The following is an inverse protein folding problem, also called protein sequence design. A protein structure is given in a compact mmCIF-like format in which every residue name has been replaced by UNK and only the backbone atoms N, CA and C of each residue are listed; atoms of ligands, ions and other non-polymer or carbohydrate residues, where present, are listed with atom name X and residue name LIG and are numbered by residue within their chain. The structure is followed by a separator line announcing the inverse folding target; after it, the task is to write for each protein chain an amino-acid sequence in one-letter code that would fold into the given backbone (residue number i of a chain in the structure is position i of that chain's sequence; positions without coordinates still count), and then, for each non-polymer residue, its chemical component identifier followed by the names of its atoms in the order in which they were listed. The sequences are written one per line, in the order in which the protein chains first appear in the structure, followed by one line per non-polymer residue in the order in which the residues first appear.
data_IF_822530826731
#
_entry.id   IF_822530826731
#
_cell.length_a   1.000
_cell.length_b   1.000
_cell.length_c   1.000
_cell.angle_alpha   90.00
_cell.angle_beta   90.00
_cell.angle_gamma   90.00
#
_symmetry.space_group_name_H-M   'P 1'
#
loop_
_entity.id
_entity.type
_entity.pdbx_description
1 polymer ?
#
# COMPACT_ATOMS: atom_id res chain seq x y z
N UNK A 1 31.43 2.92 17.44
CA UNK A 1 30.35 2.46 16.94
C UNK A 1 29.58 3.04 18.10
N UNK A 2 28.45 3.81 17.60
CA UNK A 2 27.74 4.83 18.13
C UNK A 2 26.57 3.94 18.94
N UNK A 3 25.95 4.63 19.99
CA UNK A 3 25.51 3.28 21.05
C UNK A 3 24.10 3.09 20.96
N UNK A 4 23.58 3.80 19.85
CA UNK A 4 22.03 3.54 18.72
C UNK A 4 22.59 2.15 17.55
N UNK A 5 23.20 2.47 16.97
CA UNK A 5 23.62 0.89 16.37
C UNK A 5 24.10 -0.44 16.87
N UNK A 6 24.59 -0.28 17.87
CA UNK A 6 25.19 -1.19 18.96
C UNK A 6 24.15 -1.92 19.42
N UNK A 7 23.49 -1.67 20.03
CA UNK A 7 21.64 -1.42 20.45
C UNK A 7 21.52 -1.97 19.52
N UNK A 8 20.87 -1.50 18.16
CA UNK A 8 20.25 -2.64 16.88
C UNK A 8 20.85 -3.68 16.47
N UNK A 9 22.33 -4.06 16.68
CA UNK A 9 22.82 -5.54 16.45
C UNK A 9 22.21 -6.42 17.67
N UNK A 10 22.45 -6.06 19.18
CA UNK A 10 21.89 -7.20 20.02
C UNK A 10 20.32 -6.56 20.16
N UNK A 11 19.69 -6.10 19.49
CA UNK A 11 18.29 -6.76 19.51
C UNK A 11 18.05 -7.23 18.40
N UNK A 12 18.76 -7.24 17.07
CA UNK A 12 18.88 -8.44 16.39
C UNK A 12 19.39 -10.07 16.79
N UNK A 13 20.30 -9.97 17.18
CA UNK A 13 20.67 -10.97 18.80
C UNK A 13 19.73 -11.99 18.82
N UNK A 14 19.43 -10.95 19.68
CA UNK A 14 18.09 -11.57 20.69
C UNK A 14 16.68 -11.95 19.44
N UNK A 15 16.77 -11.41 18.84
CA UNK A 15 15.44 -11.85 18.14
C UNK A 15 15.71 -13.01 16.96
N UNK A 16 17.03 -12.84 16.78
CA UNK A 16 17.30 -14.49 15.34
C UNK A 16 17.49 -15.54 16.71
N UNK A 17 17.66 -15.57 17.92
CA UNK A 17 17.90 -16.63 19.19
C UNK A 17 16.06 -17.24 19.71
N UNK A 18 15.60 -16.07 18.99
CA UNK A 18 13.69 -15.97 19.85
C UNK A 18 13.10 -16.89 18.46
N UNK A 19 13.71 -16.38 17.14
CA UNK A 19 13.21 -17.15 15.95
C UNK A 19 13.67 -18.62 16.00
N UNK A 20 14.74 -18.90 16.38
CA UNK A 20 15.42 -20.47 16.23
C UNK A 20 14.87 -21.24 17.35
N UNK A 21 14.73 -20.80 18.61
CA UNK A 21 14.05 -21.16 19.25
C UNK A 21 12.57 -21.55 19.52
N UNK A 22 11.78 -21.25 18.52
CA UNK A 22 10.89 -21.40 18.08
C UNK A 22 10.53 -22.48 16.93
N UNK A 23 11.94 -21.81 15.95
CA UNK A 23 11.37 -22.92 14.57
C UNK A 23 13.09 -22.68 14.52
N UNK A 24 13.70 -24.10 14.92
CA UNK A 24 15.15 -24.49 14.28
C UNK A 24 15.73 -24.37 13.14
N UNK A 25 14.72 -24.40 11.78
CA UNK A 25 14.79 -24.70 10.71
C UNK A 25 14.43 -22.96 9.96
N UNK A 26 14.20 -22.08 10.54
CA UNK A 26 13.96 -20.80 10.37
C UNK A 26 14.56 -20.05 9.18
N UNK A 27 15.82 -20.06 9.47
CA UNK A 27 16.52 -19.73 8.42
C UNK A 27 17.07 -20.57 7.46
N UNK A 28 17.47 -21.75 8.02
CA UNK A 28 17.52 -22.37 6.11
C UNK A 28 16.50 -22.52 5.96
N UNK A 29 14.98 -22.57 5.56
CA UNK A 29 13.78 -22.42 4.99
C UNK A 29 13.85 -20.85 4.72
N UNK A 30 14.15 -20.01 4.79
CA UNK A 30 14.40 -18.37 4.42
C UNK A 30 15.18 -18.60 3.28
N UNK A 31 16.67 -19.22 3.65
CA UNK A 31 17.51 -19.04 2.81
C UNK A 31 17.34 -19.52 1.32
N UNK A 32 16.87 -20.94 1.52
CA UNK A 32 16.24 -22.19 0.27
C UNK A 32 15.03 -21.57 -1.14
N UNK A 33 14.37 -20.51 -0.04
CA UNK A 33 13.48 -20.19 -1.32
C UNK A 33 12.99 -18.39 -0.92
N UNK A 34 13.13 -17.51 -2.10
CA UNK A 34 12.72 -16.55 -2.71
C UNK A 34 11.82 -16.36 -3.70
N UNK A 35 10.78 -16.86 -3.58
CA UNK A 35 9.16 -16.59 -4.47
C UNK A 35 8.13 -15.73 -3.76
N UNK A 36 8.52 -14.15 -4.08
CA UNK A 36 7.11 -13.12 -3.35
C UNK A 36 6.37 -13.88 -4.41
N UNK A 37 5.38 -13.72 -4.33
CA UNK A 37 3.98 -13.78 -5.45
C UNK A 37 3.52 -12.35 -5.52
N UNK A 38 3.84 -11.67 -4.78
CA UNK A 38 3.62 -9.83 -4.16
C UNK A 38 4.30 -8.92 -4.22
N UNK A 39 4.64 -7.64 -5.18
CA UNK A 39 5.53 -6.45 -5.16
C UNK A 39 4.84 -5.49 -4.20
N UNK A 40 4.72 -5.07 -3.22
CA UNK A 40 4.66 -4.06 -2.56
C UNK A 40 5.08 -2.69 -2.67
N UNK A 41 4.93 -1.67 -3.52
CA UNK A 41 4.94 -0.41 -3.69
C UNK A 41 4.36 1.37 -2.30
N UNK A 42 5.26 1.15 -1.47
CA UNK A 42 4.50 2.12 -0.28
C UNK A 42 5.47 2.99 0.15
N UNK A 43 4.90 4.27 1.24
CA UNK A 43 5.78 4.94 1.64
C UNK A 43 7.08 4.71 2.61
N UNK A 44 7.67 5.82 1.88
CA UNK A 44 8.70 5.43 3.24
C UNK A 44 8.16 6.19 4.71
N UNK A 45 7.20 6.19 4.96
CA UNK A 45 6.99 6.21 6.16
C UNK A 45 7.43 5.11 7.33
N UNK A 46 7.46 5.48 8.21
CA UNK A 46 8.38 3.73 9.11
C UNK A 46 6.87 3.53 10.13
N UNK A 47 5.99 4.46 9.63
CA UNK A 47 4.45 3.54 10.81
C UNK A 47 4.13 2.16 9.76
N UNK A 48 4.30 2.26 8.52
CA UNK A 48 3.56 1.38 7.68
C UNK A 48 4.66 0.24 7.35
N UNK A 49 5.07 -0.86 8.12
CA UNK A 49 5.45 -2.09 7.58
C UNK A 49 4.26 -3.06 6.88
N UNK A 50 4.77 -3.33 5.36
CA UNK A 50 4.12 -4.02 5.21
C UNK A 50 3.60 -5.54 5.89
N UNK A 51 4.61 -6.44 5.64
CA UNK A 51 4.80 -7.30 6.68
C UNK A 51 4.08 -7.62 7.89
N UNK A 52 4.32 -6.63 8.41
CA UNK A 52 3.31 -6.59 9.80
C UNK A 52 1.96 -6.19 9.16
N UNK A 53 1.80 -5.49 8.87
CA UNK A 53 -0.04 -4.90 8.39
C UNK A 53 -1.07 -6.18 7.69
N UNK A 54 -0.04 -6.87 6.78
CA UNK A 54 -0.64 -8.31 5.96
C UNK A 54 -0.50 -9.41 6.73
N UNK A 55 0.00 -9.66 7.46
CA UNK A 55 0.54 -10.39 8.52
C UNK A 55 1.29 -11.72 7.77
N UNK A 56 1.70 -11.01 6.48
CA UNK A 56 3.03 -12.13 5.96
C UNK A 56 4.36 -12.13 6.59
N UNK A 57 5.02 -13.10 5.96
CA UNK A 57 6.49 -13.39 6.77
C UNK A 57 7.48 -13.15 6.05
N UNK A 58 8.79 -12.53 6.30
CA UNK A 58 9.77 -12.56 5.50
C UNK A 58 9.85 -13.47 4.44
N UNK A 59 10.06 -12.63 2.86
CA UNK A 59 10.61 -13.85 1.97
C UNK A 59 8.87 -14.25 1.06
N UNK A 60 7.61 -13.36 1.61
CA UNK A 60 6.63 -13.29 1.01
C UNK A 60 6.50 -12.24 -0.02
N UNK A 61 6.52 -10.89 0.50
CA UNK A 61 6.68 -9.55 -0.60
C UNK A 61 7.93 -9.48 -0.61
N UNK A 62 8.29 -8.72 -1.97
CA UNK A 62 9.27 -7.89 -2.74
C UNK A 62 8.83 -6.52 -2.32
N UNK A 63 9.06 -5.83 -1.86
CA UNK A 63 9.08 -4.21 -1.38
C UNK A 63 10.22 -2.86 -1.94
N UNK A 64 9.19 -2.04 -2.62
CA UNK A 64 10.32 -1.04 -2.34
C UNK A 64 9.17 0.02 -1.98
N UNK A 65 9.99 1.00 -1.15
CA UNK A 65 9.44 2.41 -0.73
C UNK A 65 9.99 3.68 -1.25
N UNK A 66 9.58 4.32 -1.25
CA UNK A 66 9.60 6.08 -1.51
C UNK A 66 8.70 7.27 -0.78
N UNK A 67 8.86 8.48 -1.23
CA UNK A 67 8.11 9.40 -0.24
C UNK A 67 6.95 9.36 -0.87
N UNK A 68 5.63 9.22 -0.62
CA UNK A 68 4.30 9.39 -1.50
C UNK A 68 4.13 7.96 -2.36
N UNK A 69 4.62 7.08 -2.14
CA UNK A 69 4.80 5.79 -2.80
C UNK A 69 4.23 6.14 -4.37
N UNK A 70 4.84 6.52 -4.74
CA UNK A 70 5.52 6.99 -6.24
C UNK A 70 5.64 6.01 -7.14
N UNK A 71 5.07 5.85 -8.44
CA UNK A 71 5.33 5.07 -9.75
C UNK A 71 5.29 6.16 -10.77
N UNK A 72 6.69 6.73 -10.85
CA UNK A 72 7.13 7.43 -12.40
C UNK A 72 7.46 7.10 -13.33
N UNK A 73 6.94 7.03 -14.41
CA UNK A 73 7.71 6.70 -15.42
C UNK A 73 9.34 6.58 -16.03
N UNK A 74 9.67 7.54 -15.37
CA UNK A 74 11.20 7.59 -15.55
C UNK A 74 12.16 7.51 -14.36
N UNK A 75 11.59 7.09 -13.29
CA UNK A 75 12.05 7.12 -12.32
C UNK A 75 12.50 5.00 -11.96
N UNK A 76 13.65 5.02 -12.71
CA UNK A 76 14.70 4.15 -13.02
C UNK A 76 14.79 3.09 -11.94
N UNK A 77 14.64 3.83 -10.43
CA UNK A 77 14.84 3.06 -9.42
C UNK A 77 13.24 2.18 -9.37
N UNK A 78 12.41 2.94 -8.99
CA UNK A 78 10.85 2.01 -9.04
C UNK A 78 10.99 0.98 -9.98
N UNK A 79 11.11 1.45 -10.98
CA UNK A 79 11.13 0.81 -12.78
C UNK A 79 11.97 -0.38 -12.56
N UNK A 80 13.10 -0.25 -12.14
CA UNK A 80 14.24 -1.79 -11.97
C UNK A 80 13.51 -2.54 -11.03
N UNK A 81 12.43 -2.31 -10.12
CA UNK A 81 12.05 -2.82 -8.99
C UNK A 81 10.85 -3.69 -9.82
N UNK A 82 10.01 -3.04 -10.48
CA UNK A 82 8.57 -3.56 -11.06
C UNK A 82 9.36 -4.73 -12.06
N UNK A 83 10.54 -4.08 -12.83
CA UNK A 83 10.80 -5.12 -14.16
C UNK A 83 11.85 -6.35 -13.12
N UNK A 84 12.21 -6.58 -12.32
CA UNK A 84 12.72 -7.56 -11.68
C UNK A 84 11.08 -8.16 -11.10
N UNK A 85 10.65 -7.65 -10.18
CA UNK A 85 9.60 -8.29 -9.66
C UNK A 85 8.80 -9.23 -10.69
N UNK A 86 7.94 -8.21 -11.95
CA UNK A 86 7.52 -9.34 -12.85
C UNK A 86 8.36 -9.77 -14.06
N UNK A 87 9.57 -10.14 -14.09
CA UNK A 87 10.19 -10.63 -15.45
C UNK A 87 11.33 -12.11 -14.50
N UNK A 88 11.51 -11.18 -13.52
CA UNK A 88 12.65 -12.62 -12.65
C UNK A 88 12.16 -13.25 -11.81
N UNK A 89 11.33 -12.64 -11.02
CA UNK A 89 10.76 -13.15 -9.52
C UNK A 89 9.06 -13.67 -9.72
N UNK A 90 8.27 -13.36 -11.26
CA UNK A 90 6.83 -13.79 -11.77
C UNK A 90 6.00 -13.79 -10.61
N UNK A 91 6.28 -12.29 -9.75
CA UNK A 91 5.26 -11.73 -9.14
C UNK A 91 3.39 -12.02 -9.63
N UNK A 92 2.72 -12.00 -8.99
CA UNK A 92 1.00 -12.12 -9.76
C UNK A 92 0.65 -10.97 -9.43
N UNK A 93 1.07 -10.36 -8.25
CA UNK A 93 0.39 -9.01 -7.88
C UNK A 93 1.38 -7.89 -7.90
N UNK A 94 0.95 -7.01 -7.84
CA UNK A 94 1.38 -5.68 -7.38
C UNK A 94 0.62 -4.95 -6.73
N UNK A 95 0.48 -4.37 -5.48
CA UNK A 95 0.07 -3.49 -4.78
C UNK A 95 0.77 -2.05 -5.18
N UNK A 96 -0.10 -1.39 -4.94
CA UNK A 96 -0.02 0.62 -4.24
C UNK A 96 -0.30 0.77 -3.29
N UNK A 97 0.00 1.06 -2.62
CA UNK A 97 -0.19 1.48 -1.18
C UNK A 97 0.30 2.39 -0.61
N UNK A 98 -1.11 3.58 -0.70
CA UNK A 98 -1.15 4.77 -0.03
C UNK A 98 -1.19 4.82 1.81
N UNK A 99 -1.34 5.80 2.24
CA UNK A 99 -1.64 5.78 3.55
C UNK A 99 -2.74 7.24 4.04
N UNK A 100 -2.78 7.23 4.83
CA UNK A 100 -3.66 8.39 5.61
C UNK A 100 -2.70 9.00 6.29
N UNK A 101 -2.86 10.41 6.29
CA UNK A 101 -2.08 11.24 6.85
C UNK A 101 -0.69 10.98 6.55
N UNK A 102 -0.58 11.40 5.47
CA UNK A 102 1.21 11.26 4.63
C UNK A 102 1.34 12.52 4.56
N UNK A 103 2.92 12.36 5.22
CA UNK A 103 3.68 13.72 5.20
C UNK A 103 4.28 14.09 3.65
N UNK A 104 4.28 13.56 3.15
CA UNK A 104 4.56 13.77 1.37
C UNK A 104 3.52 14.27 0.62
N UNK A 105 2.42 13.61 0.88
CA UNK A 105 1.15 13.71 -0.16
C UNK A 105 0.76 15.71 0.40
N UNK A 106 0.50 15.54 2.01
CA UNK A 106 0.30 16.75 2.73
C UNK A 106 1.22 17.80 2.19
N UNK A 107 3.00 17.94 2.26
CA UNK A 107 3.67 18.37 1.85
C UNK A 107 3.70 19.12 0.42
N UNK A 108 3.41 18.08 -0.50
CA UNK A 108 2.57 18.38 -2.07
C UNK A 108 1.96 19.05 -2.54
N UNK A 109 0.67 19.05 -1.70
CA UNK A 109 -0.37 19.81 -1.18
C UNK A 109 -0.32 20.95 -0.94
N UNK A 110 0.35 21.27 0.12
CA UNK A 110 0.33 22.76 0.92
C UNK A 110 1.75 23.38 0.02
N UNK A 111 2.32 23.07 -0.62
CA UNK A 111 3.38 23.60 -1.72
C UNK A 111 4.61 24.19 -0.33
N UNK A 112 4.51 23.23 0.75
CA UNK A 112 5.62 24.02 1.77
C UNK A 112 7.04 23.66 1.71
N UNK A 113 6.96 22.54 0.80
CA UNK A 113 8.53 21.93 0.72
C UNK A 113 9.78 22.67 0.40
N UNK A 114 10.75 22.86 0.60
CA UNK A 114 12.22 23.46 -0.03
C UNK A 114 13.31 22.20 -0.59
N UNK A 115 13.80 22.12 -1.36
CA UNK A 115 15.37 21.62 -1.44
C UNK A 115 14.90 20.51 -2.25
N UNK A 116 15.56 19.52 -2.60
CA UNK A 116 15.84 18.23 -3.43
C UNK A 116 14.29 17.93 -3.19
N UNK A 117 13.78 17.50 -2.07
CA UNK A 117 12.49 17.11 -2.02
C UNK A 117 11.32 17.58 -2.63
N UNK A 118 11.34 19.02 -2.70
CA UNK A 118 10.00 19.75 -3.81
C UNK A 118 10.26 19.09 -4.59
N UNK A 119 11.30 18.91 -5.53
CA UNK A 119 11.08 18.38 -7.26
C UNK A 119 10.67 16.98 -6.89
N UNK A 120 10.86 16.12 -6.18
CA UNK A 120 10.14 15.02 -5.71
C UNK A 120 8.47 14.88 -5.66
N UNK A 121 8.21 15.69 -4.79
CA UNK A 121 6.61 16.17 -4.14
C UNK A 121 5.95 17.13 -5.50
N UNK A 122 7.18 17.55 -6.48
CA UNK A 122 5.81 18.30 -7.67
C UNK A 122 5.08 17.37 -8.53
N UNK A 123 5.68 15.94 -8.33
CA UNK A 123 4.81 15.02 -9.11
C UNK A 123 2.96 15.20 -8.19
N UNK A 124 3.39 15.04 -6.95
CA UNK A 124 2.00 15.24 -6.02
C UNK A 124 1.44 16.36 -6.33
N UNK A 125 2.35 17.37 -6.48
CA UNK A 125 1.43 18.87 -6.55
C UNK A 125 0.90 19.58 -7.90
N UNK A 126 1.24 18.48 -9.22
CA UNK A 126 0.64 18.22 -10.11
C UNK A 126 -0.72 17.62 -10.82
N UNK A 127 -0.77 16.19 -9.84
CA UNK A 127 -2.07 15.94 -9.21
C UNK A 127 -2.98 16.90 -8.58
N UNK A 128 -2.58 17.85 -7.17
CA UNK A 128 -3.12 18.47 -6.49
C UNK A 128 -4.26 19.72 -7.59
N UNK A 129 -2.80 20.17 -8.55
CA UNK A 129 -3.76 21.07 -9.12
C UNK A 129 -4.30 20.42 -10.44
N UNK A 130 -4.03 19.46 -10.84
CA UNK A 130 -5.13 18.83 -12.16
C UNK A 130 -6.88 18.63 -11.40
N UNK A 131 -6.75 18.20 -9.97
CA UNK A 131 -8.03 18.29 -9.41
C UNK A 131 -8.42 19.29 -8.01
N UNK A 132 -7.68 19.80 -8.35
CA UNK A 132 -7.70 21.45 -7.23
C UNK A 132 -9.46 22.10 -7.00
N UNK A 133 -10.22 22.18 -8.37
CA UNK A 133 -11.38 22.81 -7.94
C UNK A 133 -12.13 21.54 -6.79
N UNK A 134 -11.96 20.32 -7.00
CA UNK A 134 -12.83 19.14 -5.91
C UNK A 134 -11.58 19.34 -4.60
N UNK A 135 -10.60 19.50 -4.56
CA UNK A 135 -9.96 19.38 -3.70
C UNK A 135 -10.30 20.74 -2.53
N UNK A 136 -10.50 22.14 -3.09
CA UNK A 136 -10.48 23.19 -2.91
C UNK A 136 -11.96 23.21 -1.90
N UNK A 137 -13.18 22.38 -2.69
CA UNK A 137 -14.50 22.15 -2.12
C UNK A 137 -14.64 21.38 -0.90
N UNK A 138 -13.52 20.74 -0.33
CA UNK A 138 -13.79 19.81 0.66
C UNK A 138 -12.61 20.60 1.99
N UNK A 139 -13.53 20.11 3.05
CA UNK A 139 -12.21 20.39 4.28
C UNK A 139 -10.87 19.71 4.47
N UNK A 140 -10.17 20.51 4.90
CA UNK A 140 -9.15 20.11 4.81
C UNK A 140 -8.30 18.53 5.49
N UNK A 141 -9.14 18.15 6.12
CA UNK A 141 -8.83 16.42 6.29
C UNK A 141 -9.49 15.71 5.00
N UNK A 142 -10.59 15.70 4.34
CA UNK A 142 -10.87 14.98 3.26
C UNK A 142 -10.56 15.37 2.27
N UNK A 143 -9.73 16.48 2.31
CA UNK A 143 -8.98 17.15 0.98
C UNK A 143 -7.86 16.25 0.84
N UNK A 144 -6.97 16.10 2.33
CA UNK A 144 -5.79 14.82 1.92
C UNK A 144 -6.58 13.40 2.22
N UNK A 145 -7.09 12.97 2.29
CA UNK A 145 -7.96 11.42 2.25
C UNK A 145 -8.32 11.67 0.80
N UNK A 146 -8.75 12.29 -0.51
CA UNK A 146 -9.30 12.23 -1.52
C UNK A 146 -8.05 12.37 -2.12
N UNK A 147 -7.19 13.40 -1.94
CA UNK A 147 -5.57 13.31 -2.75
C UNK A 147 -4.71 12.05 -2.78
N UNK A 148 -4.80 11.41 -1.37
CA UNK A 148 -4.27 10.19 -1.18
C UNK A 148 -4.81 9.07 -2.12
N UNK A 149 -6.23 8.83 -2.16
CA UNK A 149 -6.63 8.00 -2.33
C UNK A 149 -6.66 8.11 -4.39
N UNK A 150 -6.67 9.73 -5.01
CA UNK A 150 -6.31 10.08 -6.00
C UNK A 150 -4.81 9.91 -6.40
N UNK A 151 -3.72 9.78 -5.61
CA UNK A 151 -2.25 9.97 -5.85
C UNK A 151 -2.17 8.25 -6.10
N UNK A 152 -3.04 7.58 -5.38
CA UNK A 152 -2.88 5.92 -5.47
C UNK A 152 -3.34 5.73 -6.99
N UNK A 153 -4.47 5.91 -6.82
CA UNK A 153 -5.18 5.37 -8.73
C UNK A 153 -4.20 6.20 -9.65
N UNK A 154 -3.82 6.85 -9.56
CA UNK A 154 -2.50 7.46 -10.71
C UNK A 154 -1.69 7.04 -10.91
N UNK A 155 -1.02 6.12 -9.64
CA UNK A 155 0.04 5.59 -9.64
C UNK A 155 0.07 4.44 -10.39
N UNK A 156 -0.99 3.65 -9.68
CA UNK A 156 -1.46 2.50 -10.28
C UNK A 156 -1.61 2.57 -11.80
N UNK A 157 -2.35 3.94 -12.32
CA UNK A 157 -2.13 4.12 -13.80
C UNK A 157 -0.97 4.50 -14.38
N UNK A 158 0.08 5.07 -14.00
CA UNK A 158 1.49 5.10 -14.20
C UNK A 158 1.80 3.95 -14.42
N UNK A 159 1.46 2.83 -13.78
CA UNK A 159 2.19 1.37 -13.38
C UNK A 159 1.79 0.65 -14.42
N UNK A 160 -0.02 0.56 -14.88
CA UNK A 160 -0.26 0.06 -15.82
C UNK A 160 0.22 0.33 -17.07
N UNK A 161 0.33 1.26 -17.29
CA UNK A 161 0.95 2.10 -18.64
C UNK A 161 2.64 1.88 -18.59
N UNK A 162 3.10 1.53 -18.06
CA UNK A 162 4.49 1.19 -17.94
C UNK A 162 4.98 -0.25 -19.29
N UNK A 163 5.90 0.22 -20.12
CA UNK A 163 6.13 -0.92 -20.96
C UNK A 163 6.33 -2.54 -20.07
N UNK A 164 6.89 -2.62 -18.58
CA UNK A 164 7.12 -3.51 -18.52
C UNK A 164 5.09 -4.48 -17.87
N UNK A 165 4.63 -3.78 -17.62
CA UNK A 165 3.04 -3.79 -16.77
C UNK A 165 2.75 -4.37 -18.69
N UNK A 166 2.66 -3.32 -19.50
CA UNK A 166 2.03 -4.10 -20.89
C UNK A 166 2.55 -4.94 -21.60
N UNK A 167 3.73 -4.98 -21.58
CA UNK A 167 4.36 -6.03 -21.98
C UNK A 167 4.19 -7.72 -21.32
N UNK A 168 4.13 -7.24 -20.33
CA UNK A 168 3.49 -8.56 -19.31
C UNK A 168 2.12 -9.02 -19.66
N UNK A 169 1.49 -8.26 -19.64
CA UNK A 169 -0.35 -8.20 -20.22
C UNK A 169 -0.19 -8.73 -21.67
N UNK A 170 0.32 -8.15 -22.50
CA UNK A 170 0.45 -9.01 -23.72
C UNK A 170 1.22 -10.22 -24.47
N UNK A 171 1.91 -10.50 -23.36
CA UNK A 171 2.29 -11.76 -23.52
C UNK A 171 1.53 -13.15 -22.62
N UNK A 172 0.39 -12.70 -21.97
CA UNK A 172 -0.44 -13.50 -21.22
C UNK A 172 0.16 -13.74 -19.56
N UNK A 173 1.18 -13.07 -19.60
CA UNK A 173 1.74 -13.28 -17.74
C UNK A 173 0.41 -13.10 -16.64
N UNK A 174 0.09 -13.93 -16.49
CA UNK A 174 -0.73 -13.60 -14.84
C UNK A 174 -0.65 -12.29 -14.14
N UNK A 175 -1.02 -11.19 -13.74
CA UNK A 175 -0.34 -10.18 -12.94
C UNK A 175 -1.76 -9.07 -13.18
N UNK A 176 -2.01 -8.79 -11.80
CA UNK A 176 -3.16 -8.22 -11.07
C UNK A 176 -2.21 -6.81 -10.60
N UNK A 177 -2.58 -5.63 -11.16
CA UNK A 177 -1.85 -4.46 -10.35
C UNK A 177 -3.43 -4.06 -9.31
N UNK A 178 -3.01 -3.26 -7.92
CA UNK A 178 -4.62 -3.30 -6.96
C UNK A 178 -3.85 -1.71 -6.29
N UNK A 179 -4.54 -1.02 -6.14
CA UNK A 179 -4.59 0.38 -5.57
C UNK A 179 -5.36 0.19 -4.02
N UNK A 180 -4.31 -0.01 -2.76
CA UNK A 180 -5.21 0.27 -1.47
C UNK A 180 -4.54 1.47 -0.82
N UNK A 181 -5.59 1.77 -0.03
CA UNK A 181 -4.92 2.69 1.30
C UNK A 181 -4.99 2.22 2.87
N UNK A 182 -3.90 2.33 3.20
CA UNK A 182 -3.67 2.26 4.92
C UNK A 182 -4.59 3.18 5.72
N UNK A 183 -5.57 3.29 6.32
CA UNK A 183 -5.59 4.16 7.65
C UNK A 183 -5.35 4.03 8.70
N UNK A 184 -4.02 4.53 9.22
CA UNK A 184 -3.09 4.76 9.90
C UNK A 184 -3.41 4.63 11.25
N UNK A 185 -5.16 5.46 11.51
CA UNK A 185 -5.61 5.68 12.76
C UNK A 185 -6.73 4.31 13.50
N UNK A 186 -7.01 3.83 12.52
CA UNK A 186 -8.06 2.29 12.61
C UNK A 186 -7.08 0.71 12.14
N UNK A 187 -6.16 1.45 11.62
CA UNK A 187 -5.26 -0.13 10.93
C UNK A 187 -6.14 -1.13 10.06
N UNK A 188 -6.93 -0.05 9.25
CA UNK A 188 -7.82 -1.07 7.99
C UNK A 188 -7.20 -0.87 6.50
N UNK A 189 -6.81 -1.56 6.15
CA UNK A 189 -6.35 -1.57 4.55
C UNK A 189 -7.89 -1.57 3.66
N UNK A 190 -7.50 -0.20 3.00
CA UNK A 190 -9.32 -0.34 2.23
C UNK A 190 -8.63 -0.55 1.13
N UNK A 191 -9.92 -0.94 -0.42
CA UNK A 191 -9.45 -1.45 -1.72
C UNK A 191 -9.83 0.63 -2.12
N UNK A 192 -9.40 1.10 -1.73
CA UNK A 192 -9.36 2.56 -1.62
C UNK A 192 -8.42 3.42 -3.23
N UNK A 193 -8.88 2.31 -4.56
CA UNK A 193 -7.92 2.78 -5.83
C UNK A 193 -8.82 2.29 -6.91
N UNK A 194 -7.86 1.59 -7.38
CA UNK A 194 -7.93 1.14 -9.06
C UNK A 194 -7.11 -0.68 -9.12
N UNK A 195 -7.72 -1.69 -9.83
CA UNK A 195 -7.59 -2.81 -9.77
C UNK A 195 -8.03 -3.17 -11.04
N UNK A 196 -6.53 -3.59 -11.88
CA UNK A 196 -6.32 -4.64 -13.10
C UNK A 196 -5.64 -5.49 -13.62
N UNK A 197 -6.06 -6.32 -13.89
CA UNK A 197 -5.32 -7.53 -14.81
C UNK A 197 -4.98 -7.80 -16.12
N UNK A 198 -5.56 -6.48 -16.71
CA UNK A 198 -5.41 -6.20 -18.60
C UNK A 198 -5.41 -4.69 -18.45
N UNK A 199 -4.86 -4.41 -19.42
CA UNK A 199 -5.04 -2.75 -20.22
C UNK A 199 -6.51 -1.90 -20.16
N UNK A 200 -7.42 -3.12 -21.00
CA UNK A 200 -8.88 -2.33 -21.37
C UNK A 200 -9.71 -2.60 -19.76
N UNK A 201 -9.29 -3.07 -18.57
CA UNK A 201 -9.88 -2.83 -17.39
C UNK A 201 -9.09 -2.22 -16.45
N UNK A 202 -7.59 -1.45 -16.62
CA UNK A 202 -7.22 -0.28 -16.42
C UNK A 202 -8.10 0.96 -16.76
N UNK A 203 -8.09 1.17 -17.71
CA UNK A 203 -9.32 1.84 -18.52
C UNK A 203 -10.39 2.05 -18.24
N UNK A 204 -10.92 0.97 -18.00
CA UNK A 204 -12.38 1.21 -17.74
C UNK A 204 -12.45 1.34 -15.91
N UNK A 205 -11.78 0.67 -15.06
CA UNK A 205 -11.92 1.05 -13.76
C UNK A 205 -11.13 2.22 -13.37
N UNK A 206 -9.92 2.61 -14.01
CA UNK A 206 -9.33 4.31 -13.92
C UNK A 206 -10.50 5.35 -13.73
N UNK A 207 -11.16 5.14 -15.08
CA UNK A 207 -12.10 5.77 -15.48
C UNK A 207 -13.38 6.19 -14.37
N UNK A 208 -13.99 4.84 -14.21
CA UNK A 208 -15.06 4.98 -13.22
C UNK A 208 -14.76 5.56 -11.95
N UNK A 209 -13.30 5.10 -11.36
CA UNK A 209 -13.08 5.46 -9.59
C UNK A 209 -12.83 6.90 -9.63
N UNK A 210 -11.85 7.75 -10.63
CA UNK A 210 -11.77 9.00 -11.01
C UNK A 210 -13.37 9.63 -11.23
N UNK A 211 -13.84 8.97 -11.81
CA UNK A 211 -15.50 10.00 -11.90
C UNK A 211 -15.93 10.16 -10.21
N UNK A 212 -16.15 8.52 -9.53
CA UNK A 212 -16.77 8.87 -8.59
C UNK A 212 -16.15 9.91 -7.58
N UNK A 213 -14.76 9.84 -7.45
CA UNK A 213 -14.09 10.33 -6.61
C UNK A 213 -13.96 12.02 -6.93
N UNK A 214 -14.32 12.65 -8.14
CA UNK A 214 -15.04 13.72 -8.51
C UNK A 214 -16.49 14.09 -8.12
N UNK A 215 -17.13 13.41 -7.42
CA UNK A 215 -18.40 13.15 -7.13
C UNK A 215 -18.64 13.90 -5.69
N UNK A 216 -17.78 13.23 -4.62
CA UNK A 216 -17.84 12.92 -3.18
C UNK A 216 -17.71 14.46 -2.60
N UNK A 217 -18.36 14.50 -2.19
CA UNK A 217 -18.46 15.65 -1.25
C UNK A 217 -17.70 15.38 0.30
N UNK A 218 -17.71 16.30 1.08
CA UNK A 218 -17.35 16.04 2.84
C UNK A 218 -18.38 15.04 3.66
N UNK A 219 -19.78 15.13 3.12
CA UNK A 219 -20.76 14.41 3.77
C UNK A 219 -21.08 12.76 3.32
N UNK A 220 -20.59 12.54 2.18
CA UNK A 220 -20.43 11.60 1.44
C UNK A 220 -18.90 10.79 2.49
N UNK A 221 -17.90 11.48 2.17
CA UNK A 221 -17.15 11.29 3.30
C UNK A 221 -17.28 10.40 4.75
N UNK A 222 -17.66 11.83 5.10
CA UNK A 222 -18.41 11.63 6.37
C UNK A 222 -19.19 10.16 6.87
N UNK A 223 -20.03 10.12 5.87
CA UNK A 223 -20.94 8.48 6.12
C UNK A 223 -20.09 7.34 5.20
N UNK A 224 -18.74 7.24 4.45
CA UNK A 224 -17.78 6.16 4.48
C UNK A 224 -17.34 5.89 5.77
N UNK A 225 -16.90 7.13 6.69
CA UNK A 225 -16.30 6.88 7.74
C UNK A 225 -17.12 6.12 8.78
N UNK A 226 -18.37 6.22 8.99
CA UNK A 226 -19.36 5.59 10.02
C UNK A 226 -19.71 4.50 9.39
N UNK A 227 -19.73 4.29 7.88
CA UNK A 227 -20.13 3.17 7.06
C UNK A 227 -19.16 1.83 7.50
N UNK A 228 -17.41 2.33 7.75
CA UNK A 228 -16.60 1.68 8.10
C UNK A 228 -16.47 1.36 9.52
N UNK A 229 -16.96 2.00 10.51
CA UNK A 229 -16.89 1.80 11.54
C UNK A 229 -17.88 1.31 12.00
N UNK A 230 -19.50 0.94 11.64
CA UNK A 230 -20.38 0.21 11.69
C UNK A 230 -19.84 -1.26 11.10
N UNK A 231 -19.29 -1.70 9.78
CA UNK A 231 -18.81 -2.58 9.30
C UNK A 231 -17.84 -3.63 10.73
N UNK A 232 -16.82 -2.59 11.22
CA UNK A 232 -15.70 -3.20 11.78
C UNK A 232 -16.55 -3.81 13.16
N UNK A 233 -17.39 -3.23 13.91
CA UNK A 233 -18.41 -4.01 14.82
C UNK A 233 -18.51 -4.75 14.60
N UNK A 234 -19.71 -4.77 13.63
CA UNK A 234 -20.22 -6.54 12.97
C UNK A 234 -19.09 -7.35 12.71
N UNK A 235 -18.26 -6.96 12.34
CA UNK A 235 -17.21 -8.16 12.18
C UNK A 235 -16.47 -8.93 13.45
N UNK A 236 -16.16 -7.88 14.31
CA UNK A 236 -16.05 -8.00 15.84
C UNK A 236 -17.09 -8.85 16.75
N UNK A 237 -18.22 -8.38 16.88
CA UNK A 237 -19.17 -9.11 17.09
C UNK A 237 -19.43 -10.44 16.83
N UNK A 238 -19.04 -10.92 15.27
CA UNK A 238 -18.92 -12.29 14.85
C UNK A 238 -17.66 -12.78 15.03
N UNK A 239 -16.51 -12.28 14.87
CA UNK A 239 -15.63 -12.85 15.61
C UNK A 239 -15.30 -13.32 17.17
N UNK A 240 -16.12 -12.38 17.96
CA UNK A 240 -16.51 -13.00 19.30
C UNK A 240 -16.97 -13.92 19.91
N UNK A 241 -18.71 -14.02 18.80
CA UNK A 241 -19.47 -15.19 18.86
C UNK A 241 -18.57 -16.55 17.75
N UNK A 242 -17.87 -16.58 17.09
CA UNK A 242 -16.91 -17.76 16.80
C UNK A 242 -15.96 -18.17 17.56
N UNK A 243 -15.60 -16.92 18.51
CA UNK A 243 -14.54 -17.39 19.70
C UNK A 243 -14.76 -18.21 20.90
N UNK A 244 -16.36 -17.47 21.23
CA UNK A 244 -17.05 -18.19 22.41
C UNK A 244 -18.03 -19.56 21.78
N UNK A 245 -18.09 -19.64 20.63
CA UNK A 245 -18.21 -21.28 19.81
C UNK A 245 -17.25 -22.07 19.92
N UNK A 246 -16.09 -21.96 19.55
CA UNK A 246 -15.01 -22.41 19.68
C UNK A 246 -14.37 -23.04 20.94
N UNK A 247 -14.76 -21.51 22.16
CA UNK A 247 -14.58 -22.35 23.26
C UNK A 247 -15.40 -23.43 23.95
N UNK A 248 -16.93 -23.20 23.40
CA UNK A 248 -17.29 -24.51 24.05
C UNK A 248 -17.45 -25.95 23.50
N UNK A 249 -16.60 -26.18 22.05
CA UNK A 249 -15.84 -27.31 21.73
C UNK A 249 -14.97 -28.02 22.25
N UNK A 250 -13.60 -27.19 23.17
CA UNK A 250 -12.87 -27.44 23.68
C UNK A 250 -12.76 -28.28 24.95
N UNK A 251 -13.99 -27.54 25.58
CA UNK A 251 -13.89 -28.40 26.81
C UNK A 251 -14.38 -29.92 26.95
N UNK A 252 -14.66 -30.44 25.96
CA UNK A 252 -14.95 -31.69 25.71
C UNK A 252 -14.16 -32.89 25.07
N UNK A 253 -12.69 -33.11 25.71
CA UNK A 253 -11.49 -34.22 25.24
C UNK A 253 -10.34 -34.12 25.83
#
# INVERSE_FOLDING_TARGET
MDKKVSEMIRNNQRWARKRLKYNPTYFTDMAEQQTPDTLWIGCSDSRVPAETLTGNHPGQLFVHRNIANMVIHTDLNCMSVVQYAVEALKVKDIVVCGHSNCGGIKAGAENTTRGLISNWLMHVQDLYTRHQTLLNSLTPKHRLEVLTRLNVAEQIWNLGRSSIVQDAWARGQELTISGLVYNIEDGHLLEEGVEASSAEELELNYRNYIARLLTLTDQDLDQEIVDRANKDKQANDEDDQEANQTTNYLDYY
#
